data_IF_891021436133
#
_entry.id   IF_891021436133
#
_cell.length_a   1.000
_cell.length_b   1.000
_cell.length_c   1.000
_cell.angle_alpha   90.00
_cell.angle_beta   90.00
_cell.angle_gamma   90.00
#
_symmetry.space_group_name_H-M   'P 1'
#
loop_
_entity.id
_entity.type
_entity.pdbx_description
1 polymer ?
#
# COMPACT_ATOMS: atom_id res chain seq x y z
N UNK A 1 9.85 -1.81 -13.69
CA UNK A 1 9.28 -1.11 -12.74
C UNK A 1 9.58 -1.02 -11.33
N UNK A 2 9.09 -2.34 -10.00
CA UNK A 2 9.59 -2.27 -8.97
C UNK A 2 10.33 -3.62 -9.36
N UNK A 3 11.54 -4.19 -8.71
CA UNK A 3 11.58 -5.22 -7.79
C UNK A 3 12.35 -5.33 -6.61
N UNK A 4 12.10 -5.67 -5.80
CA UNK A 4 12.51 -6.68 -4.59
C UNK A 4 13.55 -7.44 -4.45
N UNK A 5 14.86 -7.58 -4.30
CA UNK A 5 15.58 -8.52 -4.63
C UNK A 5 16.47 -8.97 -3.04
N UNK A 6 16.06 -9.88 -2.38
CA UNK A 6 16.95 -10.33 -1.30
C UNK A 6 16.85 -9.62 -0.37
N UNK A 7 15.48 -8.58 0.15
CA UNK A 7 14.99 -8.26 1.35
C UNK A 7 15.37 -8.86 2.74
N UNK A 8 16.03 -8.03 3.27
CA UNK A 8 16.76 -8.86 4.85
C UNK A 8 16.54 -7.29 5.47
N UNK A 9 15.76 -8.04 6.73
CA UNK A 9 15.19 -7.04 8.36
C UNK A 9 15.42 -7.62 9.26
N UNK A 10 16.02 -7.16 10.67
CA UNK A 10 16.02 -7.51 11.83
C UNK A 10 15.84 -6.60 12.65
N UNK A 11 15.02 -6.89 13.70
CA UNK A 11 14.82 -5.86 15.05
C UNK A 11 15.41 -6.55 15.90
N UNK A 12 16.84 -5.95 16.57
CA UNK A 12 17.90 -7.02 17.51
C UNK A 12 18.07 -8.44 16.97
N UNK A 13 18.16 -9.41 17.69
CA UNK A 13 17.91 -10.29 17.49
C UNK A 13 16.81 -11.39 16.27
N UNK A 14 15.86 -10.57 16.16
CA UNK A 14 14.32 -11.22 15.72
C UNK A 14 14.51 -10.60 13.95
N UNK A 15 14.80 -11.91 13.47
CA UNK A 15 14.72 -11.54 11.81
C UNK A 15 13.38 -11.53 11.20
N UNK A 16 13.08 -10.44 10.97
CA UNK A 16 11.71 -10.25 10.21
C UNK A 16 11.64 -10.48 8.65
N UNK A 17 12.53 -10.38 7.86
CA UNK A 17 12.72 -10.42 6.71
C UNK A 17 13.79 -11.45 6.07
N UNK A 18 13.72 -12.42 5.70
CA UNK A 18 14.91 -13.19 5.50
C UNK A 18 15.30 -13.55 4.42
N UNK A 19 15.50 -12.71 3.48
CA UNK A 19 15.71 -12.41 2.06
C UNK A 19 14.46 -12.63 0.96
N UNK A 20 13.56 -11.58 1.22
CA UNK A 20 12.09 -11.46 0.05
C UNK A 20 12.33 -10.84 -0.74
N UNK A 21 11.91 -11.21 -1.75
CA UNK A 21 12.15 -10.65 -3.58
C UNK A 21 10.66 -11.20 -3.88
N UNK A 22 10.52 -10.05 -4.74
CA UNK A 22 9.22 -10.12 -5.64
C UNK A 22 9.38 -9.01 -6.77
N UNK A 23 8.65 -9.10 -7.71
CA UNK A 23 8.63 -8.24 -8.98
C UNK A 23 7.34 -7.51 -9.12
N UNK A 24 7.25 -6.43 -9.51
CA UNK A 24 6.09 -5.28 -9.73
C UNK A 24 6.39 -4.85 -10.93
N UNK A 25 5.45 -5.38 -12.18
CA UNK A 25 5.18 -4.98 -13.41
C UNK A 25 4.09 -3.37 -12.81
N UNK A 26 4.16 -2.32 -14.23
CA UNK A 26 3.54 -1.20 -14.39
C UNK A 26 2.24 -2.32 -14.43
N UNK A 27 1.17 -1.57 -13.61
CA UNK A 27 -0.40 -1.96 -13.75
C UNK A 27 -0.70 -3.18 -13.08
N UNK A 28 0.36 -3.58 -12.47
CA UNK A 28 0.30 -4.53 -11.47
C UNK A 28 -0.92 -4.44 -9.67
N UNK A 29 -1.67 -4.93 -9.26
CA UNK A 29 -2.13 -5.15 -8.31
C UNK A 29 -1.73 -6.68 -7.74
N UNK A 30 -0.74 -6.35 -6.43
CA UNK A 30 -0.44 -7.74 -5.90
C UNK A 30 -0.92 -7.41 -4.40
N UNK A 31 -1.65 -8.62 -3.85
CA UNK A 31 -2.28 -8.46 -2.77
C UNK A 31 -1.04 -9.51 -1.79
N UNK A 32 -0.31 -9.09 -0.54
CA UNK A 32 0.69 -9.75 0.12
C UNK A 32 -0.33 -9.74 1.47
N UNK A 33 -0.30 -11.72 1.21
CA UNK A 33 -1.74 -12.13 2.37
C UNK A 33 -0.54 -13.21 3.34
N UNK A 34 -1.09 -13.27 4.43
CA UNK A 34 0.00 -14.03 5.33
C UNK A 34 -0.69 -13.72 6.85
N UNK A 35 -0.23 -14.38 8.00
CA UNK A 35 -0.49 -14.52 9.54
C UNK A 35 0.39 -13.06 10.06
N UNK A 36 -0.23 -12.76 10.84
CA UNK A 36 0.22 -11.35 11.85
C UNK A 36 1.89 -11.70 12.23
N UNK A 37 2.50 -10.79 12.05
CA UNK A 37 4.07 -10.95 12.24
C UNK A 37 4.65 -11.47 11.50
N UNK A 38 3.98 -11.87 9.75
CA UNK A 38 5.03 -12.53 8.79
C UNK A 38 5.54 -11.63 8.20
N UNK A 39 6.02 -10.34 9.07
CA UNK A 39 6.85 -9.54 7.45
C UNK A 39 6.12 -8.22 6.53
N UNK A 40 5.00 -8.60 6.30
CA UNK A 40 4.13 -7.82 5.17
C UNK A 40 4.15 -6.24 5.51
N UNK A 41 4.16 -5.70 6.31
CA UNK A 41 4.07 -4.09 6.62
C UNK A 41 5.79 -4.18 6.89
N UNK A 42 6.59 -4.78 7.59
CA UNK A 42 8.18 -4.39 7.20
C UNK A 42 7.87 -4.55 6.07
N UNK A 43 8.09 -5.54 5.05
CA UNK A 43 8.18 -5.77 3.88
C UNK A 43 7.94 -4.55 3.03
N UNK A 44 6.47 -3.53 2.76
CA UNK A 44 6.01 -2.19 2.09
C UNK A 44 6.85 -1.13 2.96
N UNK A 45 7.19 -1.22 3.56
CA UNK A 45 7.97 -0.15 4.82
C UNK A 45 9.39 0.07 4.19
N UNK A 46 9.90 -1.11 4.18
CA UNK A 46 11.04 -1.20 3.16
C UNK A 46 11.22 -0.71 1.97
N UNK A 47 10.55 -1.09 1.21
CA UNK A 47 10.44 -0.84 0.20
C UNK A 47 10.28 0.45 -0.42
N UNK A 48 9.23 1.41 0.67
CA UNK A 48 9.22 3.10 0.80
C UNK A 48 10.28 3.35 1.35
N UNK A 49 10.97 3.17 1.74
CA UNK A 49 12.17 3.53 2.58
C UNK A 49 11.86 3.73 4.19
N UNK A 50 10.13 3.78 4.74
CA UNK A 50 9.74 4.04 6.00
C UNK A 50 10.83 3.07 6.62
N UNK A 51 10.75 1.86 6.71
CA UNK A 51 12.55 0.99 7.39
C UNK A 51 12.95 1.16 6.75
N UNK A 52 14.47 0.89 6.98
CA UNK A 52 15.79 0.86 6.86
C UNK A 52 16.03 -0.92 6.95
N UNK A 53 15.96 -1.22 5.54
CA UNK A 53 16.45 -2.83 5.72
C UNK A 53 17.56 -3.21 6.12
N UNK A 54 18.46 -4.25 6.21
CA UNK A 54 19.70 -4.14 6.73
C UNK A 54 20.54 -5.19 5.50
N UNK A 55 19.85 -5.59 4.67
CA UNK A 55 20.04 -6.13 2.98
C UNK A 55 19.10 -6.12 2.48
N UNK A 56 19.81 -6.38 1.21
CA UNK A 56 19.08 -6.41 -0.56
C UNK A 56 19.32 -4.99 -1.05
N UNK A 57 18.64 -5.50 -1.94
CA UNK A 57 18.46 -4.26 -3.39
C UNK A 57 17.05 -3.82 -3.91
N UNK A 58 17.11 -2.81 -4.15
CA UNK A 58 15.48 -2.28 -4.46
C UNK A 58 16.10 -1.51 -6.34
N UNK A 59 15.22 -1.99 -7.39
CA UNK A 59 15.78 -2.20 -8.65
C UNK A 59 14.15 -1.31 -8.55
N UNK A 60 14.28 0.23 -9.23
CA UNK A 60 13.24 0.74 -9.40
C UNK A 60 13.31 1.97 -11.03
N UNK A 61 12.51 1.35 -12.00
CA UNK A 61 12.90 1.56 -13.45
C UNK A 61 13.93 1.56 -14.14
N UNK A 62 14.65 0.63 -13.60
CA UNK A 62 16.00 -0.12 -13.84
C UNK A 62 17.09 0.27 -13.20
N UNK A 63 17.02 1.59 -11.85
CA UNK A 63 17.87 1.84 -11.48
C UNK A 63 18.48 0.70 -9.78
N UNK A 64 19.25 0.64 -9.79
CA UNK A 64 20.17 -0.29 -8.71
C UNK A 64 20.13 -0.09 -7.58
N UNK A 65 19.64 -0.07 -6.50
CA UNK A 65 19.68 0.56 -4.75
C UNK A 65 19.82 -0.22 -4.17
N UNK A 66 21.45 -0.16 -3.68
CA UNK A 66 21.51 -1.05 -2.30
C UNK A 66 20.87 -0.53 -1.53
N UNK A 67 20.36 -1.68 -0.61
CA UNK A 67 19.50 -0.75 0.91
C UNK A 67 20.05 -0.81 2.00
N UNK A 68 21.32 -1.05 1.91
CA UNK A 68 21.83 -0.72 3.23
C UNK A 68 22.61 0.41 3.03
N UNK A 69 23.36 0.97 1.95
CA UNK A 69 24.12 2.46 2.19
C UNK A 69 23.15 3.12 0.96
N UNK A 70 21.93 2.72 0.92
CA UNK A 70 21.20 4.01 0.63
C UNK A 70 20.94 5.67 0.93
N UNK A 71 21.10 6.65 -0.39
CA UNK A 71 21.42 7.66 0.23
C UNK A 71 20.51 8.00 0.37
N UNK A 72 20.55 9.25 0.52
CA UNK A 72 18.92 10.65 1.23
C UNK A 72 18.39 11.28 -0.01
N UNK A 73 19.43 11.42 -0.62
CA UNK A 73 18.88 11.45 -2.46
C UNK A 73 18.37 10.54 -2.88
N UNK A 74 18.59 9.35 -2.84
CA UNK A 74 17.85 8.14 -3.87
C UNK A 74 16.73 7.92 -2.63
N UNK A 75 16.48 7.71 -1.80
CA UNK A 75 14.97 7.88 -0.92
C UNK A 75 14.27 8.95 -1.45
N UNK A 76 14.73 10.29 -1.61
CA UNK A 76 13.71 11.83 -1.66
C UNK A 76 12.85 11.05 -2.92
N UNK A 77 14.00 11.08 -3.56
CA UNK A 77 13.81 10.78 -5.33
C UNK A 77 12.66 9.45 -5.75
N UNK A 78 12.37 8.03 -5.15
CA UNK A 78 11.79 7.49 -5.03
C UNK A 78 10.48 8.15 -4.29
N UNK A 79 10.51 8.37 -2.93
CA UNK A 79 9.63 8.65 -2.26
C UNK A 79 8.53 9.63 -3.05
N UNK A 80 9.46 10.55 -4.01
CA UNK A 80 8.23 11.39 -5.13
C UNK A 80 7.73 10.38 -6.22
N UNK A 81 8.21 9.62 -5.94
CA UNK A 81 7.19 8.26 -7.25
C UNK A 81 6.50 7.24 -6.56
N UNK A 82 6.03 7.47 -5.86
CA UNK A 82 5.60 6.44 -4.77
C UNK A 82 4.86 7.25 -3.92
N UNK A 83 3.57 6.95 -3.29
CA UNK A 83 2.52 6.92 -1.89
C UNK A 83 2.14 5.77 -1.41
N UNK A 84 2.17 5.75 0.04
CA UNK A 84 1.91 5.31 1.15
C UNK A 84 0.53 5.56 2.20
N UNK A 85 -0.20 4.55 1.85
CA UNK A 85 -1.45 4.56 2.60
C UNK A 85 -1.82 3.67 4.19
N UNK A 86 -1.61 4.40 4.78
CA UNK A 86 -1.42 3.63 6.11
C UNK A 86 -2.43 3.18 6.31
N UNK A 87 -2.53 2.12 8.03
CA UNK A 87 -3.85 1.40 8.34
C UNK A 87 -4.29 2.66 9.60
N UNK A 88 -3.48 3.52 10.19
CA UNK A 88 -4.62 4.20 10.92
C UNK A 88 -4.73 6.04 10.44
N UNK A 89 -4.98 6.01 8.81
CA UNK A 89 -4.99 6.92 7.90
C UNK A 89 -3.71 7.90 7.93
N UNK A 90 -3.45 8.14 9.15
CA UNK A 90 -1.74 9.04 9.67
C UNK A 90 -2.48 10.56 8.74
N UNK A 91 -3.35 11.05 9.17
CA UNK A 91 -3.91 12.39 8.78
C UNK A 91 -3.75 13.59 9.82
N UNK A 92 -3.14 14.77 9.67
CA UNK A 92 -3.16 16.02 10.47
C UNK A 92 -4.79 16.41 10.65
N UNK A 93 -4.48 16.12 12.47
CA UNK A 93 -5.80 16.58 13.13
C UNK A 93 -5.97 18.15 13.11
N UNK A 94 -5.23 18.77 12.94
CA UNK A 94 -5.58 20.21 12.86
C UNK A 94 -5.90 20.83 11.37
N UNK A 95 -5.82 20.04 10.30
CA UNK A 95 -6.15 20.25 9.17
C UNK A 95 -7.27 19.63 8.44
N UNK A 96 -8.18 20.41 7.37
CA UNK A 96 -9.00 19.84 7.19
C UNK A 96 -8.75 18.57 5.66
N UNK A 97 -10.18 18.25 5.26
CA UNK A 97 -9.15 17.26 4.35
C UNK A 97 -9.11 17.76 3.01
N UNK A 98 -9.62 18.88 2.30
CA UNK A 98 -8.77 19.31 1.62
C UNK A 98 -6.99 20.00 1.59
N UNK A 99 -6.88 20.55 3.09
CA UNK A 99 -5.06 20.82 3.57
C UNK A 99 -4.71 19.64 3.70
N UNK A 100 -4.96 18.36 4.13
CA UNK A 100 -4.34 17.05 3.96
C UNK A 100 -3.71 16.38 2.98
N UNK A 101 -4.68 16.78 1.80
CA UNK A 101 -4.39 16.48 0.56
C UNK A 101 -3.13 17.61 0.11
N UNK A 102 -3.13 18.98 -0.04
CA UNK A 102 -2.36 19.74 -0.23
C UNK A 102 -1.45 19.58 0.26
N UNK A 103 -0.71 19.52 1.27
CA UNK A 103 -0.01 19.52 2.37
C UNK A 103 1.37 18.34 1.63
N UNK A 104 1.08 17.59 0.80
CA UNK A 104 1.99 16.67 -0.10
C UNK A 104 2.54 17.53 -0.97
N UNK A 105 1.61 17.98 -2.03
CA UNK A 105 1.65 19.44 -2.84
C UNK A 105 2.87 20.27 -2.79
N UNK A 106 2.11 20.16 -1.73
CA UNK A 106 2.71 22.58 -1.52
C UNK A 106 4.34 21.73 -1.19
N UNK A 107 4.01 21.33 0.52
CA UNK A 107 5.37 20.97 1.54
C UNK A 107 6.43 20.03 0.51
N UNK A 108 5.61 19.15 0.04
CA UNK A 108 6.67 17.78 -0.62
C UNK A 108 6.67 17.81 -1.70
N UNK A 109 6.39 18.78 -2.69
CA UNK A 109 6.22 19.19 -4.20
C UNK A 109 6.97 20.02 -4.78
N UNK A 110 6.47 21.42 -3.90
CA UNK A 110 6.71 23.05 -4.12
C UNK A 110 5.69 23.31 -5.27
N UNK A 111 4.68 22.51 -5.46
CA UNK A 111 3.67 23.20 -6.30
C UNK A 111 2.91 24.27 -5.30
N UNK A 112 2.63 25.31 -6.80
CA UNK A 112 1.91 26.91 -6.12
C UNK A 112 0.24 26.03 -5.61
N UNK A 113 -0.17 26.99 -4.59
CA UNK A 113 -0.85 26.65 -3.77
C UNK A 113 -2.47 26.39 -4.32
N UNK A 114 -2.36 27.28 -5.78
CA UNK A 114 -3.79 27.26 -6.78
C UNK A 114 -3.58 26.24 -6.98
N UNK A 115 -2.63 25.73 -8.07
CA UNK A 115 -2.83 24.32 -8.61
C UNK A 115 -2.52 23.00 -7.95
N UNK A 116 -2.25 23.06 -6.88
CA UNK A 116 -2.21 22.12 -5.55
C UNK A 116 -3.85 22.09 -4.86
N UNK A 117 -4.76 22.98 -4.88
CA UNK A 117 -6.06 23.09 -4.31
C UNK A 117 -7.02 22.71 -5.49
N UNK A 118 -6.30 22.82 -6.74
CA UNK A 118 -7.20 22.11 -7.82
C UNK A 118 -7.60 20.73 -7.72
N UNK A 119 -5.75 20.21 -7.95
CA UNK A 119 -5.39 18.94 -7.99
C UNK A 119 -6.20 17.91 -6.55
N UNK A 120 -5.87 19.19 -4.90
CA UNK A 120 -6.72 18.07 -4.16
C UNK A 120 -8.19 18.20 -4.30
N UNK A 121 -8.46 18.81 -4.84
CA UNK A 121 -10.19 18.88 -5.18
C UNK A 121 -10.52 17.73 -6.07
N UNK A 122 -9.87 17.62 -7.27
CA UNK A 122 -9.86 16.26 -7.76
C UNK A 122 -9.62 15.26 -7.46
N UNK A 123 -8.59 14.88 -6.40
CA UNK A 123 -8.86 13.70 -5.75
C UNK A 123 -9.59 13.45 -4.13
N UNK A 124 -10.07 14.45 -4.21
CA UNK A 124 -11.00 14.08 -3.39
C UNK A 124 -12.26 13.48 -3.62
N UNK A 125 -12.69 14.27 -5.24
CA UNK A 125 -14.42 13.93 -5.64
C UNK A 125 -13.87 12.69 -6.19
N UNK A 126 -12.32 12.14 -6.79
CA UNK A 126 -12.36 11.18 -7.15
C UNK A 126 -12.11 9.85 -6.07
N UNK A 127 -12.40 9.74 -5.00
CA UNK A 127 -12.99 9.48 -3.42
C UNK A 127 -14.03 9.69 -3.02
N UNK A 128 -15.19 10.28 -3.53
CA UNK A 128 -16.20 10.73 -3.33
C UNK A 128 -16.59 11.72 -1.66
N UNK A 129 -15.74 12.32 -1.88
CA UNK A 129 -15.70 13.35 -0.60
C UNK A 129 -14.96 14.72 -0.57
N UNK A 130 -16.05 15.52 -1.96
CA UNK A 130 -16.30 16.73 -2.56
C UNK A 130 -16.69 17.48 -1.48
N UNK A 131 -18.05 17.17 -0.72
CA UNK A 131 -18.73 17.72 0.09
C UNK A 131 -17.76 17.94 1.51
N UNK A 132 -16.68 16.74 1.61
CA UNK A 132 -16.36 17.08 2.85
C UNK A 132 -14.95 17.86 3.17
N UNK A 133 -14.20 18.32 1.59
CA UNK A 133 -12.94 19.00 1.67
C UNK A 133 -12.77 19.89 2.65
N UNK A 134 -13.61 20.50 3.43
CA UNK A 134 -13.55 21.61 4.52
C UNK A 134 -13.45 21.14 5.80
N UNK A 135 -13.95 19.32 5.89
CA UNK A 135 -14.37 18.88 7.57
C UNK A 135 -12.63 18.46 8.00
N UNK A 136 -12.78 18.61 9.02
CA UNK A 136 -11.35 18.24 10.07
C UNK A 136 -11.69 16.69 10.19
N UNK A 137 -10.62 15.81 10.53
CA UNK A 137 -10.63 14.21 10.56
C UNK A 137 -11.71 14.14 11.95
N UNK A 138 -11.87 14.91 12.79
CA UNK A 138 -12.31 14.42 14.07
C UNK A 138 -14.11 14.70 13.25
N UNK A 139 -14.54 14.75 12.44
CA UNK A 139 -15.74 15.14 11.78
C UNK A 139 -16.16 14.27 10.73
N UNK A 140 -15.04 13.42 10.22
CA UNK A 140 -14.99 12.32 9.51
C UNK A 140 -15.16 11.05 9.96
N UNK A 141 -15.49 10.01 9.33
CA UNK A 141 -16.21 8.81 9.87
C UNK A 141 -14.74 8.12 9.47
N UNK A 142 -13.96 6.96 9.96
CA UNK A 142 -12.84 6.12 9.82
C UNK A 142 -13.01 5.64 8.33
N UNK A 143 -13.82 5.42 7.57
CA UNK A 143 -13.96 5.02 6.23
C UNK A 143 -13.46 6.41 5.46
N UNK A 144 -14.27 7.90 5.80
CA UNK A 144 -14.09 9.12 5.03
C UNK A 144 -12.82 9.54 5.18
N UNK A 145 -11.95 9.32 6.47
CA UNK A 145 -10.83 9.32 6.93
C UNK A 145 -9.66 8.87 6.20
N UNK A 146 -9.88 7.45 5.69
CA UNK A 146 -9.02 6.48 5.07
C UNK A 146 -9.38 6.86 3.68
N UNK A 147 -10.59 7.48 2.71
CA UNK A 147 -10.80 8.32 1.42
C UNK A 147 -9.70 9.47 1.20
N UNK A 148 -9.61 9.85 2.42
CA UNK A 148 -8.68 11.28 2.20
C UNK A 148 -7.26 10.84 2.47
N UNK A 149 -7.18 9.51 3.03
CA UNK A 149 -5.93 9.15 2.84
C UNK A 149 -5.10 8.63 1.71
N UNK A 150 -6.58 7.81 0.60
CA UNK A 150 -5.91 7.48 -0.18
C UNK A 150 -5.89 9.09 -1.60
N UNK A 151 -6.77 9.97 -1.40
CA UNK A 151 -7.08 11.05 -2.20
C UNK A 151 -5.79 11.89 -1.84
N UNK A 152 -5.22 12.04 -0.83
CA UNK A 152 -3.67 12.48 -0.28
C UNK A 152 -2.39 11.47 -1.57
N UNK A 153 -2.79 9.92 -1.24
CA UNK A 153 -2.20 9.56 -2.06
C UNK A 153 -1.62 9.09 -3.54
N UNK A 154 -3.21 9.78 -4.23
CA UNK A 154 -2.87 9.88 -5.16
C UNK A 154 -3.30 11.18 -6.11
N UNK A 155 -3.48 12.20 -5.31
CA UNK A 155 -2.81 13.43 -5.54
C UNK A 155 -1.51 13.88 -5.97
N UNK A 156 -0.87 13.40 -5.71
CA UNK A 156 0.65 13.36 -5.77
C UNK A 156 1.16 12.37 -7.29
N UNK A 157 0.22 11.99 -7.99
CA UNK A 157 0.02 11.12 -9.44
C UNK A 157 1.46 9.83 -9.57
N UNK A 158 1.95 9.19 -8.22
CA UNK A 158 2.48 7.86 -7.59
C UNK A 158 2.54 6.96 -9.01
N UNK A 159 3.68 6.27 -9.36
CA UNK A 159 3.82 5.01 -10.37
C UNK A 159 3.37 4.39 -9.63
N UNK A 160 3.60 4.28 -8.21
CA UNK A 160 2.97 2.81 -7.25
C UNK A 160 2.66 3.16 -6.29
N UNK A 161 1.44 2.77 -5.26
CA UNK A 161 0.92 2.83 -4.17
C UNK A 161 0.88 1.56 -3.19
N UNK A 162 1.35 2.24 -2.20
CA UNK A 162 1.44 1.19 -1.16
C UNK A 162 0.43 1.14 0.04
N UNK A 163 -0.37 0.40 0.07
CA UNK A 163 -1.54 0.14 1.02
C UNK A 163 -1.21 -0.88 1.98
N UNK A 164 -0.81 -0.54 3.20
CA UNK A 164 -0.82 -1.60 4.56
C UNK A 164 -2.11 -1.38 5.29
N UNK A 165 -3.29 -2.84 5.28
CA UNK A 165 -3.83 -2.93 5.78
C UNK A 165 -5.10 -1.77 6.07
N UNK A 166 -5.92 -1.27 5.12
CA UNK A 166 -6.12 0.16 4.62
C UNK A 166 -7.81 -0.25 4.89
N UNK A 167 -8.19 -1.45 5.68
CA UNK A 167 -9.26 -1.57 6.04
C UNK A 167 -9.38 -2.62 7.12
N UNK A 168 -8.16 -2.60 8.09
CA UNK A 168 -7.95 -3.14 9.25
C UNK A 168 -8.58 -2.54 10.20
N UNK A 169 -8.48 -1.14 10.24
CA UNK A 169 -9.25 -0.04 11.54
C UNK A 169 -10.93 0.34 10.94
N UNK A 170 -11.44 -0.39 10.21
CA UNK A 170 -12.42 0.08 9.67
C UNK A 170 -13.92 -1.03 10.48
N UNK A 171 -15.10 -0.74 10.67
CA UNK A 171 -16.51 -1.47 10.46
C UNK A 171 -16.41 -2.30 9.02
N UNK A 172 -17.08 -3.13 9.07
CA UNK A 172 -17.33 -4.27 7.43
C UNK A 172 -18.63 -3.24 6.91
N UNK A 173 -19.24 -2.17 6.83
CA UNK A 173 -19.70 -1.76 6.63
C UNK A 173 -18.96 -0.22 5.47
N UNK A 174 -17.89 0.12 6.20
CA UNK A 174 -16.63 1.23 6.19
C UNK A 174 -15.66 1.00 4.95
N UNK A 175 -15.19 -0.43 5.46
CA UNK A 175 -14.98 -1.55 4.59
C UNK A 175 -14.97 -1.22 2.78
N UNK A 176 -16.38 -1.74 2.70
CA UNK A 176 -17.07 -2.02 1.58
C UNK A 176 -16.67 -0.41 0.54
N UNK A 177 -16.54 0.57 1.01
CA UNK A 177 -16.49 1.85 0.55
C UNK A 177 -14.93 2.18 0.14
N UNK A 178 -13.93 1.48 1.10
CA UNK A 178 -12.36 2.13 0.85
C UNK A 178 -12.28 0.98 -0.18
N UNK A 179 -12.96 -0.24 -0.22
CA UNK A 179 -12.53 -1.27 -1.35
C UNK A 179 -12.68 -0.99 -2.34
N UNK A 180 -14.24 -0.30 -2.79
CA UNK A 180 -14.91 0.16 -4.08
C UNK A 180 -13.65 1.43 -4.67
N UNK A 181 -13.44 1.96 -3.85
CA UNK A 181 -12.05 3.37 -4.37
C UNK A 181 -11.20 2.74 -5.01
N UNK A 182 -10.45 1.50 -4.57
CA UNK A 182 -9.20 0.94 -4.16
C UNK A 182 -8.82 -0.12 -6.23
N UNK A 183 -10.82 -0.42 -5.96
CA UNK A 183 -10.83 -0.90 -7.31
C UNK A 183 -11.08 -0.18 -8.80
N UNK A 184 -11.59 0.51 -8.26
CA UNK A 184 -11.71 1.98 -9.43
C UNK A 184 -10.40 2.57 -9.68
N UNK A 185 -9.53 2.84 -8.90
CA UNK A 185 -7.57 2.63 -9.06
C UNK A 185 -7.15 1.94 -9.58
N UNK A 186 -7.43 0.23 -9.49
CA UNK A 186 -6.91 -0.91 -10.39
C UNK A 186 -7.46 -1.16 -11.31
N UNK A 187 -8.86 -0.26 -11.97
CA UNK A 187 -9.15 -0.40 -13.03
C UNK A 187 -8.93 0.54 -14.06
N UNK A 188 -8.17 1.77 -13.42
CA UNK A 188 -7.91 2.84 -14.25
C UNK A 188 -5.88 2.68 -14.40
N UNK A 189 -5.42 1.32 -13.79
CA UNK A 189 -4.52 0.68 -14.08
C UNK A 189 -3.60 1.18 -13.32
N UNK A 190 -3.71 2.02 -12.11
CA UNK A 190 -2.58 2.09 -10.85
C UNK A 190 -2.12 1.02 -10.57
N UNK A 191 -0.58 1.07 -10.21
CA UNK A 191 -0.15 -0.29 -9.72
C UNK A 191 0.08 0.25 -8.35
N UNK A 192 -0.24 -1.02 -7.94
CA UNK A 192 -0.49 -1.19 -6.18
C UNK A 192 0.01 -2.46 -5.55
N UNK A 193 0.78 -2.16 -4.45
CA UNK A 193 1.68 -3.48 -3.71
C UNK A 193 0.50 -3.35 -2.48
N UNK A 194 -0.50 -4.28 -1.90
CA UNK A 194 -1.08 -3.91 -0.51
C UNK A 194 -1.66 -5.37 0.23
N UNK A 195 -0.82 -4.62 1.48
CA UNK A 195 -1.11 -5.74 2.35
C UNK A 195 -2.49 -5.43 3.04
N UNK A 196 -3.47 -6.96 2.82
CA UNK A 196 -4.71 -6.68 3.31
C UNK A 196 -4.89 -8.43 4.15
N UNK A 197 -5.91 -8.27 4.58
CA UNK A 197 -7.07 -9.53 4.88
C UNK A 197 -8.64 -9.73 4.32
N UNK A 198 -8.40 -8.95 3.34
CA UNK A 198 -10.12 -8.86 2.82
C UNK A 198 -9.89 -10.06 1.41
N UNK A 199 -9.69 -11.37 1.73
CA UNK A 199 -9.69 -12.20 0.45
C UNK A 199 -10.66 -11.98 -0.52
N UNK A 200 -11.71 -11.26 -0.56
CA UNK A 200 -12.51 -11.29 -1.52
C UNK A 200 -11.71 -10.03 -2.70
N UNK A 201 -11.19 -8.92 -2.43
CA UNK A 201 -10.50 -7.86 -2.87
C UNK A 201 -9.18 -8.71 -3.27
N UNK A 202 -8.34 -9.21 -2.35
CA UNK A 202 -7.36 -10.20 -2.93
C UNK A 202 -7.90 -11.27 -4.19
N UNK A 203 -8.53 -11.50 -4.38
CA UNK A 203 -9.37 -12.84 -5.42
C UNK A 203 -10.07 -11.97 -7.02
N UNK A 204 -10.50 -11.00 -6.45
CA UNK A 204 -11.35 -10.36 -7.44
C UNK A 204 -10.78 -8.93 -7.94
N UNK A 205 -9.97 -8.44 -7.44
CA UNK A 205 -9.03 -7.01 -8.11
C UNK A 205 -7.20 -7.43 -8.26
N UNK A 206 -6.61 -8.23 -7.61
CA UNK A 206 -5.31 -9.14 -7.68
C UNK A 206 -5.36 -9.28 -8.35
N UNK A 207 -4.16 -9.46 -9.58
CA UNK A 207 -4.24 -9.87 -10.78
C UNK A 207 -2.54 -10.99 -10.20
N UNK A 208 -2.16 -10.90 -9.05
CA UNK A 208 -0.73 -11.56 -8.56
C UNK A 208 -1.31 -12.09 -7.04
N UNK A 209 -0.77 -12.77 -5.93
CA UNK A 209 -1.49 -13.13 -4.85
C UNK A 209 0.06 -13.63 -4.14
N UNK A 210 0.71 -12.79 -3.26
CA UNK A 210 1.78 -13.25 -1.98
C UNK A 210 1.08 -13.66 -1.11
N UNK A 211 1.56 -15.03 -0.73
CA UNK A 211 1.44 -14.82 0.74
C UNK A 211 3.16 -15.64 1.50
N UNK A 212 2.83 -14.73 2.31
CA UNK A 212 4.21 -14.75 3.62
C UNK A 212 3.99 -15.56 4.96
N UNK A 213 4.76 -16.11 5.26
CA UNK A 213 4.86 -16.84 6.61
C UNK A 213 6.46 -16.67 7.00
N UNK A 214 6.61 -16.99 8.74
CA UNK A 214 7.64 -16.63 9.50
C UNK A 214 9.10 -15.56 8.12
N UNK A 215 8.96 -14.68 7.59
CA UNK A 215 9.57 -13.81 7.10
C UNK A 215 10.41 -14.25 5.70
N UNK A 216 9.29 -14.98 4.84
CA UNK A 216 9.76 -15.53 4.03
C UNK A 216 8.53 -15.32 3.10
N UNK A 217 8.45 -15.70 1.23
CA UNK A 217 7.48 -15.73 0.67
C UNK A 217 7.42 -17.39 0.55
N UNK A 218 5.94 -17.87 1.03
CA UNK A 218 5.75 -19.29 0.93
C UNK A 218 4.54 -19.71 -0.67
N UNK A 219 4.47 -18.74 -1.34
CA UNK A 219 3.89 -18.95 -2.45
C UNK A 219 3.73 -17.68 -2.80
N UNK A 220 3.68 -17.52 -4.23
CA UNK A 220 2.97 -16.42 -5.01
C UNK A 220 2.87 -17.25 -6.41
N UNK A 221 1.77 -16.70 -6.69
CA UNK A 221 0.59 -17.14 -8.14
C UNK A 221 0.18 -16.20 -8.61
N UNK A 222 -0.58 -15.91 -9.95
CA UNK A 222 -1.68 -15.25 -10.29
C UNK A 222 -2.97 -15.68 -9.20
N UNK A 223 -3.66 -14.48 -9.30
CA UNK A 223 -4.43 -14.61 -8.17
C UNK A 223 -5.57 -15.48 -8.07
N UNK A 224 -6.25 -16.15 -9.97
CA UNK A 224 -7.06 -17.28 -9.90
C UNK A 224 -6.55 -18.40 -9.84
N UNK A 225 -5.23 -18.70 -9.57
CA UNK A 225 -4.58 -19.85 -9.51
C UNK A 225 -4.12 -20.50 -7.89
N UNK A 226 -3.88 -18.84 -7.29
CA UNK A 226 -3.53 -18.64 -6.11
C UNK A 226 -4.87 -19.08 -5.40
N UNK A 227 -6.19 -19.18 -5.35
CA UNK A 227 -6.81 -19.62 -4.70
C UNK A 227 -7.67 -20.60 -5.55
N UNK A 228 -7.50 -20.97 -6.57
CA UNK A 228 -8.45 -22.65 -7.09
C UNK A 228 -7.41 -23.65 -6.69
N UNK A 229 -5.96 -23.60 -7.15
CA UNK A 229 -5.29 -24.40 -6.67
C UNK A 229 -4.12 -24.57 -6.38
N UNK A 230 -3.94 -23.78 -4.61
CA UNK A 230 -2.83 -23.27 -4.08
C UNK A 230 -1.54 -24.68 -3.86
N UNK A 231 -0.60 -24.21 -4.27
CA UNK A 231 0.49 -25.47 -4.48
C UNK A 231 0.95 -25.87 -3.28
N UNK A 232 1.50 -24.82 -2.40
CA UNK A 232 1.75 -25.50 -1.03
C UNK A 232 0.81 -25.93 -0.11
N UNK A 233 1.39 -26.48 0.79
CA UNK A 233 0.64 -26.99 1.88
C UNK A 233 -0.11 -25.95 2.98
N UNK A 234 1.03 -24.68 3.08
CA UNK A 234 0.79 -24.09 4.13
C UNK A 234 0.01 -22.82 3.50
N UNK A 235 -0.23 -22.96 2.37
CA UNK A 235 -1.23 -21.66 1.63
C UNK A 235 -2.97 -22.47 1.81
N UNK A 236 -2.78 -23.78 1.40
CA UNK A 236 -4.05 -24.20 1.90
C UNK A 236 -4.34 -24.06 3.04
N UNK A 237 -3.81 -24.73 4.16
CA UNK A 237 -4.16 -24.65 5.13
C UNK A 237 -4.69 -22.89 5.80
N UNK A 238 -3.81 -22.11 5.56
CA UNK A 238 -4.39 -20.63 5.46
C UNK A 238 -5.49 -20.12 4.33
N UNK A 239 -6.02 -20.61 3.85
CA UNK A 239 -6.96 -20.02 3.04
C UNK A 239 -7.92 -21.30 3.25
N UNK A 240 -8.18 -22.24 3.95
CA UNK A 240 -9.17 -23.01 4.79
C UNK A 240 -9.74 -22.63 6.31
N UNK A 241 -8.85 -21.32 6.89
CA UNK A 241 -9.23 -20.92 7.63
C UNK A 241 -10.14 -19.74 7.51
N UNK A 242 -9.83 -19.10 5.91
CA UNK A 242 -11.20 -17.85 5.78
C UNK A 242 -12.31 -18.68 4.74
N UNK A 243 -12.60 -19.91 4.51
CA UNK A 243 -13.41 -20.83 4.01
C UNK A 243 -14.77 -21.09 4.52
N UNK A 244 -14.59 -20.66 6.36
CA UNK A 244 -15.11 -21.18 7.31
C UNK A 244 -16.07 -20.29 7.87
N UNK A 245 -16.11 -18.64 6.84
CA UNK A 245 -16.83 -17.39 7.71
C UNK A 245 -17.07 -17.02 6.58
N UNK A 246 -17.36 -17.61 5.37
CA UNK A 246 -18.73 -17.01 4.46
C UNK A 246 -19.46 -18.51 4.40
#
# INVERSE_FOLDING_TARGET
MLELRNIQKAFGSLEVLKGVSLNVNQGDVIAILGPSGSGKTTLLRCANFLERADGGELVFDGEHIPLKTVSKKDIARIRKKTAFVFQNYNLFANKTALQNVTEGLIAGRGIPKADAILTARAALEKVGLSDRADYYPSQLSGGQQQRVAIARAIAVSPEIIYFDEPTSALDPELTGEVLSVMRELANEGMTMLVVTHEMGFAKTVSNQVVFMEGGVIVESAPSREFFSNPRQERTRAFLKNFSVQE
#
